data_IF_356988469331
#
_entry.id   IF_356988469331
#
_cell.length_a   1.000
_cell.length_b   1.000
_cell.length_c   1.000
_cell.angle_alpha   90.00
_cell.angle_beta   90.00
_cell.angle_gamma   90.00
#
_symmetry.space_group_name_H-M   'P 1'
#
loop_
_entity.id
_entity.type
_entity.pdbx_description
1 polymer ?
#
# COMPACT_ATOMS: atom_id res chain seq x y z
N UNK A 1 7.92 -13.47 7.43
CA UNK A 1 9.03 -14.72 6.59
C UNK A 1 8.69 -14.13 5.11
N UNK A 2 9.89 -14.11 4.46
CA UNK A 2 10.26 -13.91 2.51
C UNK A 2 9.16 -14.59 2.35
N UNK A 3 8.52 -14.46 0.74
CA UNK A 3 8.10 -15.10 0.33
C UNK A 3 9.41 -15.45 -0.52
N UNK A 4 8.89 -16.82 -1.41
CA UNK A 4 9.28 -17.27 -2.03
C UNK A 4 9.37 -17.29 -3.65
N UNK A 5 10.55 -16.64 -4.63
CA UNK A 5 10.35 -16.22 -5.80
C UNK A 5 11.35 -17.58 -6.58
N UNK A 6 11.27 -17.69 -7.81
CA UNK A 6 11.92 -18.25 -8.84
C UNK A 6 12.51 -17.64 -9.66
N UNK A 7 13.21 -16.40 -8.97
CA UNK A 7 13.57 -14.96 -9.46
C UNK A 7 14.95 -14.30 -8.28
N UNK A 8 15.83 -14.10 -8.72
CA UNK A 8 16.39 -13.62 -7.17
C UNK A 8 16.98 -12.40 -8.16
N UNK A 9 17.15 -11.55 -6.95
CA UNK A 9 17.76 -9.95 -7.36
C UNK A 9 16.88 -9.23 -7.76
N UNK A 10 15.73 -9.73 -7.46
CA UNK A 10 14.89 -8.98 -7.78
C UNK A 10 13.92 -7.93 -6.72
N UNK A 11 13.58 -6.32 -6.50
CA UNK A 11 12.90 -5.74 -5.44
C UNK A 11 11.48 -6.34 -5.83
N UNK A 12 10.93 -6.21 -4.59
CA UNK A 12 9.46 -6.63 -4.71
C UNK A 12 8.67 -5.52 -3.89
N UNK A 13 9.52 -4.13 -3.48
CA UNK A 13 8.64 -3.34 -3.06
C UNK A 13 7.20 -2.79 -3.19
N UNK A 14 6.29 -2.69 -1.87
CA UNK A 14 5.24 -1.93 -2.31
C UNK A 14 3.92 -3.18 -3.02
N UNK A 15 4.31 -4.49 -2.47
CA UNK A 15 3.51 -5.45 -2.75
C UNK A 15 1.90 -5.53 -2.37
N UNK A 16 1.23 -5.56 -3.83
CA UNK A 16 -0.03 -5.85 -4.18
C UNK A 16 -0.42 -7.27 -4.29
N UNK A 17 -1.32 -7.54 -3.11
CA UNK A 17 -2.10 -9.25 -3.20
C UNK A 17 -3.28 -8.57 -4.10
N UNK A 18 -3.89 -9.45 -5.12
CA UNK A 18 -4.48 -10.03 -5.58
C UNK A 18 -4.95 -11.41 -6.12
N UNK A 19 -6.68 -12.20 -6.06
CA UNK A 19 -6.87 -13.04 -6.06
C UNK A 19 -7.86 -13.07 -7.07
N UNK A 20 -7.84 -13.97 -8.00
CA UNK A 20 -8.70 -14.26 -8.70
C UNK A 20 -8.66 -15.96 -9.32
N UNK A 21 -9.82 -16.80 -9.36
CA UNK A 21 -9.92 -17.71 -10.05
C UNK A 21 -9.49 -19.21 -9.28
N UNK A 22 -8.90 -18.71 -7.63
CA UNK A 22 -8.10 -19.68 -7.20
C UNK A 22 -6.80 -19.51 -7.15
N UNK A 23 -6.09 -18.52 -8.19
CA UNK A 23 -4.56 -18.03 -8.60
C UNK A 23 -4.28 -17.39 -7.54
N UNK A 24 -3.24 -16.33 -7.29
CA UNK A 24 -2.74 -15.92 -6.64
C UNK A 24 -1.79 -14.62 -7.52
N UNK A 25 -1.91 -13.60 -7.86
CA UNK A 25 -1.27 -12.43 -8.12
C UNK A 25 -0.64 -11.84 -7.40
N UNK A 26 1.17 -10.75 -7.33
CA UNK A 26 1.40 -10.23 -6.35
C UNK A 26 1.82 -8.86 -7.50
N UNK A 27 1.64 -7.85 -6.93
CA UNK A 27 2.65 -6.60 -8.31
C UNK A 27 3.39 -5.96 -7.42
N UNK A 28 4.28 -5.07 -7.84
CA UNK A 28 5.23 -4.58 -6.86
C UNK A 28 5.46 -3.58 -8.13
N UNK A 29 6.07 -2.30 -7.09
CA UNK A 29 7.08 -1.25 -7.33
C UNK A 29 8.02 -1.35 -8.72
N UNK A 30 8.30 -1.22 -9.80
CA UNK A 30 9.35 -1.61 -10.96
C UNK A 30 9.72 0.54 -11.46
N UNK A 31 10.90 0.42 -11.97
CA UNK A 31 11.27 1.47 -12.32
C UNK A 31 10.75 1.74 -14.14
N UNK A 32 10.50 0.78 -14.93
CA UNK A 32 9.80 0.86 -16.11
C UNK A 32 8.65 0.51 -16.71
N UNK A 33 8.16 0.36 -15.11
CA UNK A 33 6.81 -0.18 -15.56
C UNK A 33 6.14 -1.08 -13.90
N UNK A 34 5.19 -1.79 -13.79
CA UNK A 34 4.55 -2.86 -12.89
C UNK A 34 5.58 -4.29 -12.99
N UNK A 35 6.10 -4.86 -12.09
CA UNK A 35 6.63 -6.49 -12.13
C UNK A 35 5.05 -6.89 -11.53
N UNK A 36 5.01 -7.82 -12.41
CA UNK A 36 4.02 -9.30 -11.89
C UNK A 36 4.87 -10.73 -11.41
N UNK A 37 3.80 -11.17 -10.05
CA UNK A 37 4.08 -12.42 -10.49
C UNK A 37 2.80 -13.55 -9.90
N UNK A 38 2.91 -14.60 -9.76
CA UNK A 38 1.96 -15.06 -9.66
C UNK A 38 2.14 -16.42 -8.94
N UNK A 39 1.10 -16.84 -8.04
CA UNK A 39 1.16 -18.39 -7.44
C UNK A 39 -0.12 -19.37 -7.35
N UNK A 40 0.06 -20.39 -6.87
CA UNK A 40 -1.07 -21.27 -6.30
C UNK A 40 -1.32 -21.59 -4.82
N UNK A 41 -0.04 -20.68 -4.26
CA UNK A 41 -0.40 -21.01 -2.73
C UNK A 41 0.57 -19.97 -2.30
N UNK A 42 -0.25 -19.29 -1.24
CA UNK A 42 0.59 -18.34 -0.58
C UNK A 42 2.11 -18.30 -0.49
N UNK A 43 2.07 -19.44 0.36
CA UNK A 43 3.66 -20.26 0.68
C UNK A 43 4.10 -20.82 -0.09
N UNK A 44 3.76 -21.06 -1.43
CA UNK A 44 4.41 -21.22 -2.44
C UNK A 44 5.56 -20.68 -3.42
N UNK A 45 5.78 -21.19 -4.45
CA UNK A 45 6.97 -20.42 -5.09
C UNK A 45 6.10 -19.38 -6.18
N UNK A 46 6.65 -17.95 -5.68
CA UNK A 46 5.95 -17.11 -6.13
C UNK A 46 6.71 -16.98 -8.19
N UNK A 47 5.80 -17.13 -8.79
CA UNK A 47 6.51 -17.25 -10.48
C UNK A 47 6.41 -15.57 -11.29
N UNK A 48 7.73 -15.38 -11.72
CA UNK A 48 7.96 -14.46 -12.08
C UNK A 48 7.24 -13.92 -13.53
N UNK A 49 6.35 -12.87 -13.68
CA UNK A 49 5.15 -13.24 -15.01
C UNK A 49 5.95 -11.94 -15.96
N UNK A 50 6.88 -11.12 -15.28
CA UNK A 50 7.13 -10.03 -16.51
C UNK A 50 6.50 -8.95 -16.08
N UNK A 51 6.82 -7.63 -16.43
CA UNK A 51 6.30 -6.62 -16.43
C UNK A 51 4.95 -6.30 -17.49
N UNK A 52 4.10 -6.09 -16.93
CA UNK A 52 2.78 -6.10 -16.94
C UNK A 52 1.78 -4.97 -17.46
N UNK A 53 2.44 -3.73 -16.44
CA UNK A 53 2.01 -2.35 -17.12
C UNK A 53 3.13 -1.34 -17.54
N UNK A 54 3.22 -0.86 -18.65
CA UNK A 54 4.12 -0.20 -18.58
C UNK A 54 3.87 1.35 -19.32
N UNK A 55 4.12 2.70 -19.13
CA UNK A 55 3.86 3.80 -20.00
C UNK A 55 4.96 4.56 -21.01
N UNK A 56 5.19 4.47 -22.18
CA UNK A 56 6.17 4.99 -22.82
C UNK A 56 6.76 6.36 -22.29
N UNK A 57 8.02 5.97 -21.93
CA UNK A 57 8.49 7.33 -21.66
C UNK A 57 8.28 7.45 -19.84
N UNK A 58 7.50 6.43 -19.41
CA UNK A 58 7.27 6.57 -18.05
C UNK A 58 8.62 6.02 -17.24
N UNK A 59 8.51 6.51 -16.12
CA UNK A 59 9.30 6.50 -14.99
C UNK A 59 9.33 6.04 -13.39
N UNK A 60 9.56 5.13 -12.61
CA UNK A 60 9.37 4.88 -11.37
C UNK A 60 8.27 4.95 -11.28
N UNK A 61 7.43 3.57 -11.64
CA UNK A 61 5.93 3.08 -11.08
C UNK A 61 5.70 2.80 -9.91
N UNK A 62 4.78 3.13 -9.24
CA UNK A 62 4.79 2.83 -7.59
C UNK A 62 3.55 2.18 -7.32
N UNK A 63 3.68 1.39 -6.20
CA UNK A 63 2.88 1.41 -5.02
C UNK A 63 1.43 0.69 -6.50
N UNK A 64 1.27 -0.15 -7.03
CA UNK A 64 -0.14 -0.74 -7.58
C UNK A 64 -0.90 -0.76 -6.73
N UNK A 65 -2.12 -1.16 -7.25
CA UNK A 65 -3.70 -1.66 -6.80
C UNK A 65 -3.97 -2.21 -8.15
N UNK A 66 -4.48 -3.08 -7.71
CA UNK A 66 -6.12 -3.75 -8.60
C UNK A 66 -6.93 -4.11 -8.34
N UNK A 67 -8.21 -3.68 -9.34
CA UNK A 67 -9.55 -4.40 -8.36
C UNK A 67 -10.18 -4.95 -10.16
N UNK A 68 -11.21 -6.24 -9.94
CA UNK A 68 -11.88 -6.90 -11.02
C UNK A 68 -13.17 -5.78 -10.76
N UNK A 69 -13.93 -5.87 -11.84
CA UNK A 69 -15.04 -4.91 -11.94
C UNK A 69 -15.46 -5.76 -13.46
N UNK A 70 -16.61 -6.39 -13.26
CA UNK A 70 -17.10 -7.05 -14.29
C UNK A 70 -16.21 -8.35 -14.57
N UNK A 71 -15.61 -7.75 -16.33
CA UNK A 71 -14.93 -9.09 -16.73
C UNK A 71 -13.27 -7.78 -17.37
N UNK A 72 -13.22 -6.42 -16.31
CA UNK A 72 -12.18 -5.90 -16.47
C UNK A 72 -11.50 -5.68 -15.75
N UNK A 73 -10.13 -5.52 -15.45
CA UNK A 73 -9.30 -5.61 -14.02
C UNK A 73 -8.62 -3.97 -14.41
N UNK A 74 -8.77 -3.13 -13.27
CA UNK A 74 -7.76 -1.95 -13.47
C UNK A 74 -6.99 -1.43 -12.47
N UNK A 75 -6.09 -1.29 -12.99
CA UNK A 75 -5.01 -1.67 -12.03
C UNK A 75 -4.51 0.65 -11.93
N UNK A 76 -3.87 1.05 -10.53
CA UNK A 76 -3.86 1.96 -10.20
C UNK A 76 -2.52 2.05 -9.97
N UNK A 77 -1.86 3.34 -10.13
CA UNK A 77 -0.62 3.31 -9.83
C UNK A 77 0.16 4.53 -10.03
N UNK A 78 1.45 4.96 -9.71
CA UNK A 78 1.55 6.40 -9.72
C UNK A 78 3.14 6.50 -10.19
N UNK A 79 3.54 7.07 -11.54
CA UNK A 79 4.95 7.27 -12.49
C UNK A 79 4.83 8.48 -12.82
N UNK A 80 6.12 8.95 -13.77
CA UNK A 80 6.28 10.27 -13.62
C UNK A 80 7.09 10.16 -15.22
N UNK A 81 6.68 10.68 -15.78
CA UNK A 81 6.86 11.36 -17.66
C UNK A 81 7.92 12.28 -18.01
N UNK A 82 8.23 12.70 -17.01
CA UNK A 82 9.38 13.76 -17.13
C UNK A 82 8.78 14.90 -16.42
N UNK A 83 7.66 14.83 -15.39
CA UNK A 83 7.00 15.96 -14.64
C UNK A 83 8.68 15.80 -12.86
N UNK A 84 8.04 16.87 -12.08
CA UNK A 84 8.70 17.23 -10.90
C UNK A 84 8.55 16.38 -10.14
N UNK A 85 7.40 15.64 -10.36
CA UNK A 85 6.42 14.56 -9.36
C UNK A 85 5.56 13.57 -10.40
N UNK A 86 5.44 12.66 -9.19
CA UNK A 86 4.73 11.17 -9.70
C UNK A 86 3.39 11.65 -9.56
N UNK A 87 2.45 11.34 -10.71
CA UNK A 87 1.08 11.24 -10.33
C UNK A 87 0.58 9.98 -10.70
N UNK A 88 -1.02 10.40 -10.14
CA UNK A 88 -1.44 8.68 -9.90
C UNK A 88 -2.77 8.84 -11.63
N UNK A 89 -2.46 7.38 -11.74
CA UNK A 89 -3.39 7.12 -12.74
C UNK A 89 -3.47 5.63 -13.27
N UNK A 90 -4.83 5.33 -13.78
CA UNK A 90 -5.50 4.06 -14.08
C UNK A 90 -5.34 3.58 -14.85
N UNK A 91 -5.12 2.04 -15.63
CA UNK A 91 -5.23 1.53 -16.71
C UNK A 91 -6.08 0.11 -16.79
N UNK A 92 -6.63 -0.42 -17.66
CA UNK A 92 -7.10 -1.54 -17.38
C UNK A 92 -6.74 -2.51 -18.51
N UNK A 93 -7.08 -4.10 -18.37
CA UNK A 93 -7.12 -5.10 -19.15
C UNK A 93 -7.63 -5.91 -18.65
N UNK A 94 -8.14 -7.20 -19.72
CA UNK A 94 -8.42 -8.74 -19.50
C UNK A 94 -8.18 -9.39 -19.01
N UNK A 95 -7.09 -9.06 -18.34
CA UNK A 95 -6.25 -10.23 -17.63
C UNK A 95 -5.56 -9.74 -16.33
N UNK A 96 -5.17 -10.08 -15.38
CA UNK A 96 -4.51 -9.98 -13.93
C UNK A 96 -3.15 -9.82 -14.32
N UNK A 97 -2.78 -10.94 -15.50
CA UNK A 97 -1.27 -10.15 -16.17
C UNK A 97 -1.13 -9.26 -17.15
N UNK A 98 -1.64 -8.14 -17.44
CA UNK A 98 -2.12 -7.56 -18.39
C UNK A 98 -2.12 -7.90 -19.80
N UNK A 99 -1.50 -7.20 -20.98
CA UNK A 99 -1.00 -6.08 -20.61
C UNK A 99 -1.97 -5.04 -20.05
N UNK A 100 -1.74 -4.51 -19.64
CA UNK A 100 -2.26 -2.72 -18.37
C UNK A 100 -2.36 -1.82 -19.41
N UNK A 101 -3.25 -1.36 -20.49
CA UNK A 101 -3.52 -0.09 -21.51
C UNK A 101 -4.56 0.74 -20.90
N UNK A 102 -4.88 1.48 -21.84
CA UNK A 102 -5.79 3.28 -21.82
C UNK A 102 -5.77 3.69 -20.44
N UNK A 103 -4.20 4.11 -20.69
CA UNK A 103 -3.95 4.71 -19.60
C UNK A 103 -4.74 6.39 -19.33
N UNK A 104 -5.02 6.42 -18.18
CA UNK A 104 -5.61 7.92 -17.79
C UNK A 104 -4.87 8.41 -16.91
N UNK A 105 -4.62 9.93 -16.38
CA UNK A 105 -4.14 10.34 -15.24
C UNK A 105 -5.61 10.93 -14.56
N UNK A 106 -5.26 10.95 -13.37
CA UNK A 106 -6.46 10.71 -12.18
C UNK A 106 -6.36 12.37 -11.50
N UNK A 107 -5.23 12.57 -11.24
CA UNK A 107 -5.04 13.99 -10.67
C UNK A 107 -3.79 14.95 -11.28
N UNK A 108 -3.99 15.99 -10.91
CA UNK A 108 -2.86 16.89 -11.75
C UNK A 108 -2.12 17.05 -10.30
N UNK A 109 -1.98 16.59 -9.38
CA UNK A 109 -1.15 16.64 -8.34
C UNK A 109 -0.66 16.01 -7.44
N UNK A 110 0.69 16.04 -7.01
CA UNK A 110 0.93 15.19 -5.98
C UNK A 110 0.38 14.01 -5.73
N UNK A 111 0.04 12.36 -6.37
CA UNK A 111 -0.95 11.69 -5.55
C UNK A 111 -0.34 10.08 -5.72
N UNK A 112 0.02 9.43 -4.65
CA UNK A 112 0.79 8.33 -4.66
C UNK A 112 0.09 7.13 -3.66
N UNK A 113 0.41 6.10 -3.91
CA UNK A 113 -0.34 4.26 -2.70
C UNK A 113 -1.46 4.24 -2.97
N UNK A 114 -1.53 3.87 -3.93
CA UNK A 114 -3.45 4.20 -4.49
C UNK A 114 -4.08 2.41 -4.21
N UNK A 115 -4.92 2.30 -3.22
CA UNK A 115 -5.89 1.34 -3.05
C UNK A 115 -7.09 1.74 -3.07
N UNK A 116 -7.72 0.75 -4.30
CA UNK A 116 -9.32 0.96 -5.00
C UNK A 116 -10.14 0.14 -4.07
N UNK A 117 -11.05 0.14 -3.76
CA UNK A 117 -12.13 -0.56 -3.36
C UNK A 117 -13.79 -0.60 -3.85
N UNK A 118 -14.21 -1.33 -3.46
CA UNK A 118 -15.94 -0.88 -4.30
C UNK A 118 -16.79 -1.40 -2.43
N UNK A 119 -17.50 -0.91 -2.36
CA UNK A 119 -18.87 -1.12 -1.67
C UNK A 119 -20.01 -1.12 -2.03
N UNK A 120 -21.00 -1.40 -1.14
CA UNK A 120 -22.33 -0.83 -1.69
C UNK A 120 -22.71 0.33 -2.42
N UNK A 121 -22.36 1.13 -1.52
CA UNK A 121 -22.51 2.79 -1.62
C UNK A 121 -21.23 3.62 -3.31
N UNK A 122 -20.81 2.16 -3.82
CA UNK A 122 -19.82 2.82 -4.90
C UNK A 122 -18.43 2.55 -4.39
N UNK A 123 -17.57 3.07 -5.55
CA UNK A 123 -16.04 3.09 -5.81
C UNK A 123 -15.57 3.88 -5.00
N UNK A 124 -14.32 3.68 -4.43
CA UNK A 124 -13.74 4.85 -3.39
C UNK A 124 -12.22 4.67 -3.63
N UNK A 125 -11.18 5.42 -3.63
CA UNK A 125 -10.15 5.20 -3.70
C UNK A 125 -9.15 6.25 -2.47
N UNK A 126 -8.31 5.42 -2.07
CA UNK A 126 -7.37 5.87 -1.09
C UNK A 126 -6.26 5.95 -1.69
N UNK A 127 -5.41 7.27 -0.95
CA UNK A 127 -3.85 7.21 -1.60
C UNK A 127 -3.57 8.08 -0.54
N UNK A 128 -2.33 8.38 -0.85
CA UNK A 128 -1.18 9.48 -0.07
C UNK A 128 -1.35 10.68 -0.75
N UNK A 129 -1.43 11.70 -0.56
CA UNK A 129 -0.74 12.98 -0.95
C UNK A 129 -0.07 14.05 0.39
N UNK A 130 0.64 14.75 -0.58
CA UNK A 130 1.17 16.06 0.93
C UNK A 130 0.20 16.85 1.11
N UNK A 131 0.40 17.63 2.19
CA UNK A 131 -0.12 18.21 2.59
C UNK A 131 0.94 19.44 3.39
N UNK A 132 1.27 20.66 3.08
CA UNK A 132 2.41 21.72 3.01
C UNK A 132 1.75 22.76 4.48
N UNK A 133 0.36 22.57 4.04
CA UNK A 133 -0.01 24.24 4.78
C UNK A 133 -0.39 23.66 6.19
N UNK A 134 0.24 22.34 6.92
CA UNK A 134 -0.07 22.44 8.38
C UNK A 134 1.23 22.22 9.44
N UNK A 135 0.95 22.53 10.25
CA UNK A 135 2.53 22.34 11.19
C UNK A 135 3.14 21.27 11.21
N UNK A 136 2.80 19.53 10.85
CA UNK A 136 3.15 18.20 10.38
C UNK A 136 3.03 18.13 8.99
N UNK A 137 3.76 19.37 8.11
CA UNK A 137 4.03 18.96 6.50
C UNK A 137 4.76 17.55 6.15
N UNK A 138 3.68 16.77 5.03
CA UNK A 138 4.25 15.54 4.63
C UNK A 138 2.74 14.92 4.15
N UNK A 139 2.91 13.76 3.73
CA UNK A 139 2.04 13.20 2.88
C UNK A 139 1.11 12.80 3.62
N UNK A 140 -0.08 12.39 3.75
CA UNK A 140 -1.38 11.78 4.83
C UNK A 140 -2.06 11.41 3.86
N UNK A 141 -2.92 10.27 4.38
CA UNK A 141 -3.82 9.51 4.00
C UNK A 141 -5.41 10.09 3.43
N UNK A 142 -5.56 10.01 2.15
CA UNK A 142 -6.61 10.63 1.66
C UNK A 142 -8.11 9.73 0.98
N UNK A 143 -8.72 9.80 0.91
CA UNK A 143 -10.10 9.08 0.17
C UNK A 143 -10.86 9.93 -0.46
N UNK A 144 -10.86 9.92 -1.79
CA UNK A 144 -12.01 9.73 -2.86
C UNK A 144 -13.04 9.41 -3.30
N UNK A 145 -14.19 9.65 -3.44
CA UNK A 145 -14.98 8.38 -4.06
C UNK A 145 -14.60 8.81 -5.67
N UNK A 146 -15.08 7.33 -6.28
CA UNK A 146 -15.06 7.10 -7.73
C UNK A 146 -16.40 7.35 -8.29
N UNK A 147 -16.41 8.03 -9.71
CA UNK A 147 -17.39 8.26 -10.22
C UNK A 147 -17.87 6.83 -11.38
N UNK A 148 -16.72 6.56 -11.82
CA UNK A 148 -16.30 5.47 -12.62
C UNK A 148 -14.69 5.09 -12.32
N UNK A 149 -14.87 3.61 -12.89
CA UNK A 149 -13.33 3.23 -12.45
C UNK A 149 -11.74 4.52 -13.18
N UNK A 150 -12.37 5.26 -13.77
CA UNK A 150 -11.43 6.08 -14.47
C UNK A 150 -11.59 7.45 -14.22
N UNK A 151 -12.62 7.92 -13.08
CA UNK A 151 -13.09 9.60 -12.58
C UNK A 151 -12.96 9.44 -11.06
N UNK A 152 -12.35 10.07 -10.72
CA UNK A 152 -12.65 10.62 -9.47
C UNK A 152 -13.37 11.74 -9.56
N UNK A 153 -14.06 11.69 -8.03
CA UNK A 153 -15.04 13.20 -7.72
C UNK A 153 -14.24 14.21 -8.05
N UNK A 154 -12.84 13.99 -7.81
CA UNK A 154 -12.04 15.01 -7.36
C UNK A 154 -11.65 16.09 -6.70
N UNK A 155 -12.77 15.55 -5.06
CA UNK A 155 -13.00 16.00 -3.76
C UNK A 155 -12.08 15.23 -2.51
N UNK A 156 -10.67 14.85 -2.76
CA UNK A 156 -10.30 14.11 -1.57
C UNK A 156 -10.63 14.62 -0.44
N UNK A 157 -10.66 13.95 0.70
CA UNK A 157 -11.16 14.20 2.33
C UNK A 157 -9.87 13.49 2.89
N UNK A 158 -9.49 14.12 3.26
CA UNK A 158 -8.23 13.73 4.44
C UNK A 158 -8.82 13.28 5.80
N UNK A 159 -8.22 11.78 5.48
CA UNK A 159 -9.04 10.66 6.76
C UNK A 159 -7.45 10.74 7.75
N UNK A 160 -6.91 10.43 7.37
CA UNK A 160 -5.58 10.11 8.52
C UNK A 160 -4.39 10.64 8.40
N UNK A 161 -4.29 11.77 9.51
CA UNK A 161 -3.23 12.78 9.44
C UNK A 161 -1.99 12.23 10.34
N UNK A 162 -0.60 12.74 9.96
CA UNK A 162 0.78 12.69 11.64
C UNK A 162 0.19 12.75 13.08
N UNK A 163 0.63 12.15 13.63
CA UNK A 163 0.04 12.34 15.04
C UNK A 163 1.15 11.59 15.99
N UNK A 164 2.24 11.08 15.74
CA UNK A 164 3.19 10.69 16.39
C UNK A 164 4.77 11.21 15.67
N UNK A 165 5.71 11.17 16.79
CA UNK A 165 6.81 11.35 16.37
C UNK A 165 7.39 9.92 15.60
N UNK A 166 7.10 9.28 15.94
CA UNK A 166 7.36 7.80 14.91
C UNK A 166 7.11 7.71 13.43
N UNK A 167 5.88 8.53 13.10
CA UNK A 167 5.59 9.10 11.98
C UNK A 167 6.57 10.34 10.95
N UNK A 168 7.49 10.85 11.13
CA UNK A 168 8.41 11.21 11.22
C UNK A 168 9.07 10.54 10.12
N UNK A 169 9.18 11.24 8.86
CA UNK A 169 9.85 11.07 7.39
C UNK A 169 11.84 11.42 7.42
N UNK A 170 11.84 13.06 7.95
CA UNK A 170 12.76 13.48 7.92
C UNK A 170 12.32 14.81 8.62
N UNK A 171 13.68 15.02 9.61
CA UNK A 171 13.65 16.05 10.35
C UNK A 171 14.14 17.77 9.12
N UNK A 172 13.22 18.83 9.45
CA UNK A 172 14.11 19.80 8.81
C UNK A 172 14.02 19.46 6.95
N UNK A 173 13.34 18.45 6.74
CA UNK A 173 13.74 18.27 5.31
C UNK A 173 14.02 19.00 4.26
N UNK A 174 13.58 20.61 4.15
CA UNK A 174 13.38 21.38 3.53
C UNK A 174 13.77 22.77 3.92
N UNK A 175 14.78 22.59 4.40
CA UNK A 175 15.09 23.37 5.77
C UNK A 175 14.80 24.44 5.79
N UNK A 176 13.45 24.78 5.99
CA UNK A 176 12.43 25.99 6.64
C UNK A 176 12.16 25.48 8.24
N UNK A 177 12.64 24.45 8.70
CA UNK A 177 12.79 24.40 10.22
C UNK A 177 11.37 23.44 10.77
N UNK A 178 10.70 23.32 9.74
CA UNK A 178 9.86 22.07 9.85
C UNK A 178 10.41 20.58 9.52
N UNK A 179 9.60 19.70 10.22
CA UNK A 179 9.63 18.12 9.93
C UNK A 179 8.38 17.90 9.04
N UNK A 180 9.31 17.25 8.00
CA UNK A 180 8.38 16.15 7.16
C UNK A 180 8.02 14.84 7.93
N UNK A 181 6.92 14.77 7.52
CA UNK A 181 5.86 13.16 8.53
C UNK A 181 5.87 12.59 6.85
N UNK A 182 5.27 11.37 7.31
CA UNK A 182 5.16 10.14 6.15
C UNK A 182 3.88 9.36 6.81
N UNK A 183 2.57 9.27 6.06
CA UNK A 183 1.57 8.32 6.18
C UNK A 183 1.03 8.14 4.48
N UNK A 184 1.77 6.69 4.43
CA UNK A 184 1.10 6.35 3.10
C UNK A 184 0.58 4.62 3.05
N UNK A 185 0.73 4.21 1.74
CA UNK A 185 0.30 2.85 1.28
C UNK A 185 -0.65 2.29 2.73
N UNK A 186 -2.13 3.00 2.21
CA UNK A 186 -3.55 2.76 3.16
C UNK A 186 -4.03 1.65 2.55
N UNK A 187 -4.42 0.62 3.32
CA UNK A 187 -5.40 -0.14 2.90
C UNK A 187 -6.60 -0.40 3.66
N UNK A 188 -7.24 -0.64 2.83
CA UNK A 188 -9.18 -0.56 3.53
C UNK A 188 -8.98 -2.28 3.85
N UNK A 189 -10.47 -2.52 4.58
CA UNK A 189 -11.21 -3.64 4.53
C UNK A 189 -11.82 -4.16 6.14
N UNK A 190 -13.06 -4.40 5.71
CA UNK A 190 -13.36 -4.78 6.90
C UNK A 190 -13.37 -6.55 7.58
N UNK A 191 -14.11 -6.42 8.96
CA UNK A 191 -14.23 -7.54 9.61
C UNK A 191 -15.57 -7.46 10.47
N UNK A 192 -16.36 -8.02 10.44
CA UNK A 192 -17.45 -8.34 11.29
C UNK A 192 -18.53 -6.62 11.24
N UNK A 193 -18.48 -6.30 12.67
CA UNK A 193 -18.76 -4.86 12.61
C UNK A 193 -17.59 -3.84 12.44
N UNK A 194 -16.72 -4.35 12.18
CA UNK A 194 -15.36 -3.23 11.92
C UNK A 194 -15.04 -2.86 10.73
N UNK A 195 -14.65 -1.78 10.77
CA UNK A 195 -13.49 -1.72 9.54
C UNK A 195 -11.87 -0.69 10.09
N UNK A 196 -11.56 -1.23 9.04
CA UNK A 196 -9.84 -0.95 9.36
C UNK A 196 -9.44 -0.31 7.92
N UNK A 197 -8.67 0.83 8.35
CA UNK A 197 -7.26 1.25 7.07
C UNK A 197 -5.67 1.09 7.81
N UNK A 198 -5.55 0.09 7.53
CA UNK A 198 -3.95 0.47 7.89
C UNK A 198 -3.44 0.98 7.22
N UNK A 199 -2.06 1.56 7.44
CA UNK A 199 -1.05 2.39 6.86
C UNK A 199 0.25 2.33 6.57
N UNK A 200 1.56 2.70 6.37
CA UNK A 200 2.47 2.94 6.37
C UNK A 200 3.20 4.27 6.80
N UNK A 201 3.87 4.14 8.12
CA UNK A 201 4.52 5.82 8.33
C UNK A 201 5.92 5.93 8.79
N UNK A 202 6.40 6.65 9.04
CA UNK A 202 8.50 6.71 8.81
C UNK A 202 9.18 7.00 7.69
N UNK A 203 10.23 6.52 7.56
CA UNK A 203 11.40 6.89 6.75
C UNK A 203 10.84 5.11 6.04
N UNK A 204 10.86 4.93 4.30
CA UNK A 204 10.91 3.51 4.06
C UNK A 204 12.56 3.24 4.08
N UNK A 205 12.95 4.74 3.80
CA UNK A 205 14.41 4.40 3.64
C UNK A 205 15.49 4.03 4.89
N UNK A 206 15.16 3.51 5.99
CA UNK A 206 15.76 3.28 6.74
C UNK A 206 14.54 2.36 7.84
N UNK A 207 14.85 1.90 9.09
CA UNK A 207 14.80 1.02 10.23
C UNK A 207 13.74 2.00 10.76
N UNK A 208 12.77 3.09 10.47
CA UNK A 208 12.01 4.29 11.31
C UNK A 208 10.55 3.16 10.52
N UNK A 209 10.46 3.03 9.14
CA UNK A 209 9.42 2.45 8.61
C UNK A 209 8.37 1.53 9.26
N UNK A 210 7.03 1.85 9.72
CA UNK A 210 6.14 0.57 10.36
C UNK A 210 4.47 0.94 9.77
N UNK A 211 4.49 -0.39 10.36
CA UNK A 211 2.21 -0.41 9.93
C UNK A 211 1.91 -0.08 11.02
N UNK A 212 0.78 1.15 11.09
CA UNK A 212 -0.31 1.22 12.03
C UNK A 212 -1.46 1.53 11.55
N UNK A 213 -2.83 1.69 11.93
CA UNK A 213 -3.94 1.76 11.59
C UNK A 213 -4.89 2.01 12.31
N UNK A 214 -6.02 2.57 11.90
CA UNK A 214 -7.20 3.57 12.23
C UNK A 214 -8.71 2.40 12.29
N UNK A 215 -9.49 2.57 12.72
CA UNK A 215 -10.81 1.43 13.22
C UNK A 215 -11.63 2.48 13.46
N UNK A 216 -13.15 1.64 12.85
CA UNK A 216 -14.13 2.44 13.24
C UNK A 216 -15.24 1.58 13.48
N UNK A 217 -16.07 1.20 14.20
CA UNK A 217 -17.15 0.28 14.97
C UNK A 217 -18.15 0.73 13.49
N UNK A 218 -18.82 0.51 12.43
CA UNK A 218 -20.00 0.86 11.57
C UNK A 218 -19.90 0.11 10.69
N UNK A 219 -21.48 -0.26 10.13
CA UNK A 219 -21.96 -0.89 9.00
C UNK A 219 -21.41 0.31 7.68
N UNK A 220 -21.75 1.56 7.79
CA UNK A 220 -21.72 2.36 6.95
C UNK A 220 -20.99 1.81 5.73
N UNK A 221 -21.28 2.13 4.30
CA UNK A 221 -20.86 1.79 3.34
C UNK A 221 -20.57 2.82 2.58
N UNK A 222 -20.73 4.19 2.77
CA UNK A 222 -20.22 5.80 2.01
C UNK A 222 -18.88 5.72 3.20
N UNK A 223 -17.93 5.27 2.28
CA UNK A 223 -16.16 5.34 3.49
C UNK A 223 -16.14 6.90 3.80
N UNK A 224 -16.58 8.03 3.20
CA UNK A 224 -16.21 9.03 3.04
C UNK A 224 -17.25 9.96 4.60
N UNK A 225 -18.08 9.15 4.88
CA UNK A 225 -18.43 9.19 6.24
C UNK A 225 -18.26 9.06 7.43
N UNK A 226 -17.40 7.84 7.31
CA UNK A 226 -16.88 7.17 8.66
C UNK A 226 -15.60 7.96 8.72
N UNK A 227 -15.35 7.94 10.44
CA UNK A 227 -14.46 8.79 10.93
C UNK A 227 -13.85 7.17 12.00
N UNK A 228 -12.45 7.41 11.08
CA UNK A 228 -11.70 6.22 11.24
C UNK A 228 -10.83 6.83 12.32
N UNK A 229 -10.20 6.19 13.60
CA UNK A 229 -9.56 6.91 14.82
C UNK A 229 -8.24 6.10 14.46
N UNK A 230 -7.27 6.37 14.95
CA UNK A 230 -5.76 5.75 14.98
C UNK A 230 -6.14 4.98 16.41
N UNK A 231 -5.46 4.03 16.34
CA UNK A 231 -6.12 2.54 17.75
C UNK A 231 -4.50 2.53 18.19
N UNK A 232 -4.28 2.76 19.64
CA UNK A 232 -2.93 3.27 20.46
C UNK A 232 -2.99 2.23 21.49
N UNK A 233 -2.29 2.56 21.87
CA UNK A 233 -1.58 2.19 23.60
C UNK A 233 -1.90 3.10 24.66
N UNK A 234 -2.95 3.46 25.00
CA UNK A 234 -3.40 5.13 25.55
C UNK A 234 -2.97 5.90 24.34
N UNK A 235 -1.54 6.87 25.21
CA UNK A 235 -1.47 7.99 24.22
C UNK A 235 -0.41 7.78 23.17
N UNK A 236 0.15 6.34 23.49
CA UNK A 236 1.35 5.70 22.60
C UNK A 236 1.28 5.07 21.29
N UNK A 237 1.69 5.31 20.47
CA UNK A 237 2.51 4.47 19.15
C UNK A 237 1.86 3.35 19.59
N UNK A 238 1.28 2.11 18.42
CA UNK A 238 0.90 1.40 18.68
C UNK A 238 1.02 0.40 17.18
N UNK A 239 2.16 0.15 16.47
CA UNK A 239 2.27 -0.31 15.46
C UNK A 239 1.90 -1.93 15.29
N UNK A 240 1.32 -2.25 14.12
CA UNK A 240 1.02 -3.76 13.86
C UNK A 240 2.38 -4.60 13.14
N UNK A 241 2.97 -3.43 12.75
CA UNK A 241 4.33 -3.90 11.95
C UNK A 241 5.70 -3.06 12.70
N UNK A 242 6.41 -3.32 12.93
CA UNK A 242 7.50 -2.38 13.05
C UNK A 242 8.97 -3.05 12.96
N UNK A 243 10.59 -2.95 13.17
CA UNK A 243 11.57 -3.60 12.94
C UNK A 243 11.79 -4.65 13.55
N UNK A 244 12.45 -5.94 13.86
CA UNK A 244 12.85 -6.68 15.11
C UNK A 244 14.14 -7.31 14.72
N UNK A 245 14.91 -8.40 15.41
CA UNK A 245 15.88 -9.11 15.06
C UNK A 245 16.02 -9.68 13.38
N UNK A 246 15.02 -9.72 12.81
CA UNK A 246 15.35 -10.14 11.12
C UNK A 246 14.77 -9.62 10.28
N UNK A 247 14.28 -8.54 10.33
CA UNK A 247 14.03 -7.41 9.26
C UNK A 247 14.06 -5.88 9.71
N UNK A 248 13.92 -5.11 9.08
CA UNK A 248 13.77 -3.65 8.83
C UNK A 248 12.57 -2.94 8.01
N UNK A 249 12.59 -1.80 8.10
CA UNK A 249 12.06 -0.75 7.37
C UNK A 249 10.71 -1.81 6.21
N UNK A 250 10.18 -1.82 7.50
CA UNK A 250 8.33 -3.03 7.40
C UNK A 250 7.28 -2.14 6.90
N UNK A 251 6.88 -2.24 5.96
CA UNK A 251 5.86 -1.79 5.84
C UNK A 251 5.27 -1.64 4.21
N UNK A 252 4.59 -0.67 3.93
CA UNK A 252 3.66 -0.98 2.63
C UNK A 252 2.96 -1.85 2.12
N UNK A 253 1.60 -2.92 3.12
CA UNK A 253 1.43 -3.61 2.52
C UNK A 253 0.18 -3.69 2.08
N UNK A 254 0.15 -4.74 1.69
CA UNK A 254 -1.83 -5.37 1.41
C UNK A 254 -2.24 -6.29 1.84
N UNK A 255 -3.58 -6.83 1.62
CA UNK A 255 -3.75 -7.79 2.87
C UNK A 255 -4.84 -8.65 2.28
N UNK A 256 -4.72 -9.97 2.33
CA UNK A 256 -5.74 -11.39 2.07
C UNK A 256 -6.32 -11.77 3.35
N UNK A 257 -7.14 -12.42 2.81
CA UNK A 257 -8.13 -13.43 3.72
C UNK A 257 -8.36 -14.68 2.98
N UNK A 258 -7.35 -15.56 3.52
CA UNK A 258 -7.36 -17.04 2.62
C UNK A 258 -7.82 -18.17 3.95
N UNK A 259 -8.86 -19.03 3.64
CA UNK A 259 -9.51 -19.52 4.62
C UNK A 259 -9.86 -19.14 6.01
N UNK A 260 -10.05 -18.06 5.93
CA UNK A 260 -10.99 -17.24 7.00
C UNK A 260 -9.77 -16.60 8.32
N UNK A 261 -8.55 -16.70 7.72
CA UNK A 261 -7.30 -16.20 7.88
C UNK A 261 -6.90 -15.24 7.70
N UNK A 262 -6.59 -14.01 8.24
CA UNK A 262 -5.81 -12.79 7.45
C UNK A 262 -4.71 -12.81 7.10
N UNK A 263 -3.39 -12.32 6.05
CA UNK A 263 -2.29 -12.39 5.85
C UNK A 263 -1.75 -11.01 5.42
N UNK A 264 -1.05 -10.08 6.17
CA UNK A 264 -0.58 -9.70 5.39
C UNK A 264 0.90 -9.71 4.36
N UNK A 265 1.31 -8.86 3.68
CA UNK A 265 1.99 -8.95 2.65
C UNK A 265 2.56 -8.02 2.44
N UNK A 266 3.95 -7.41 3.27
CA UNK A 266 4.54 -6.19 3.05
C UNK A 266 5.63 -6.35 2.80
N UNK A 267 6.36 -5.08 2.41
CA UNK A 267 8.33 -5.21 1.99
C UNK A 267 9.19 -4.90 3.21
N UNK A 268 9.80 -5.45 3.76
CA UNK A 268 11.18 -4.95 4.33
C UNK A 268 12.77 -5.47 4.27
N UNK A 269 13.45 -4.80 4.66
CA UNK A 269 14.78 -5.46 4.39
C UNK A 269 15.16 -6.38 5.82
N UNK A 270 16.56 -7.20 4.81
CA UNK A 270 17.37 -8.10 6.18
C UNK A 270 17.38 -7.04 7.04
N UNK A 271 17.76 -7.05 8.23
CA UNK A 271 17.70 -6.59 9.63
C UNK A 271 19.88 -6.50 8.91
N UNK A 272 20.04 -4.94 9.37
CA UNK A 272 21.32 -4.42 9.17
C UNK A 272 21.97 -4.86 8.13
N UNK A 273 21.03 -5.37 6.96
CA UNK A 273 21.93 -5.59 5.42
C UNK A 273 21.97 -3.65 5.27
N UNK A 274 23.25 -3.67 3.97
CA UNK A 274 23.46 -2.14 3.43
C UNK A 274 23.16 -2.41 1.90
N UNK A 275 22.73 -1.00 1.64
CA UNK A 275 22.68 -0.93 0.23
C UNK A 275 22.01 -1.45 -1.07
N UNK A 276 22.16 -1.79 -2.02
CA UNK A 276 21.56 -2.22 -3.31
C UNK A 276 21.82 -3.75 -2.95
N UNK A 277 22.01 -4.73 -2.04
CA UNK A 277 22.46 -5.90 -1.83
C UNK A 277 21.75 -6.35 -0.75
N UNK A 278 20.44 -5.51 -0.15
CA UNK A 278 19.48 -5.52 0.86
C UNK A 278 18.00 -4.79 0.46
N UNK A 279 17.47 -5.38 -1.07
CA UNK A 279 16.20 -4.83 -1.53
C UNK A 279 15.32 -5.11 -0.79
N UNK A 280 14.73 -4.02 -1.15
CA UNK A 280 13.17 -4.44 -0.39
C UNK A 280 12.58 -5.33 -1.13
N UNK A 281 11.99 -6.89 0.18
CA UNK A 281 11.77 -8.19 -0.57
C UNK A 281 10.30 -7.76 0.33
N UNK A 282 9.27 -8.91 -0.67
CA UNK A 282 8.25 -8.94 -0.28
C UNK A 282 7.83 -10.38 0.87
N UNK A 283 7.38 -9.60 1.58
CA UNK A 283 7.05 -10.69 3.19
C UNK A 283 5.56 -10.89 3.35
N UNK A 284 5.72 -11.88 4.36
CA UNK A 284 4.31 -12.49 4.80
C UNK A 284 4.07 -12.55 6.14
N UNK A 285 3.20 -11.90 7.02
CA UNK A 285 2.73 -12.42 8.43
C UNK A 285 1.26 -12.61 8.43
N UNK A 286 1.04 -13.58 9.84
CA UNK A 286 -0.65 -13.80 9.62
C UNK A 286 -1.20 -12.22 10.64
N UNK A 287 -2.19 -11.94 10.13
CA UNK A 287 -3.02 -11.19 11.39
C UNK A 287 -3.97 -11.99 12.13
N UNK A 288 -4.06 -11.33 13.32
CA UNK A 288 -5.23 -11.52 13.81
C UNK A 288 -6.13 -10.31 13.79
N UNK A 289 -7.69 -10.31 13.55
CA UNK A 289 -8.46 -9.38 13.44
C UNK A 289 -9.36 -9.25 14.06
N UNK A 290 -9.57 -8.40 15.10
CA UNK A 290 -10.54 -9.00 16.63
C UNK A 290 -11.01 -7.81 17.03
N UNK A 291 -12.50 -7.42 16.90
CA UNK A 291 -13.22 -6.69 17.90
C UNK A 291 -12.20 -5.31 17.84
N UNK A 292 -11.88 -4.58 16.35
CA UNK A 292 -11.41 -3.37 16.31
C UNK A 292 -9.86 -3.36 16.90
N UNK A 293 -9.33 -4.88 17.09
CA UNK A 293 -7.79 -4.84 17.12
C UNK A 293 -7.20 -5.87 15.95
N UNK A 294 -6.13 -5.13 15.60
CA UNK A 294 -5.33 -6.09 14.62
C UNK A 294 -3.41 -6.37 15.21
N UNK A 295 -3.81 -7.32 15.41
CA UNK A 295 -2.23 -8.04 15.91
C UNK A 295 -1.48 -8.70 14.87
N UNK A 296 -0.14 -9.02 14.54
CA UNK A 296 0.61 -9.89 13.98
C UNK A 296 1.57 -10.84 14.28
N UNK A 297 1.30 -12.07 13.78
CA UNK A 297 2.17 -13.02 13.85
C UNK A 297 3.17 -12.77 12.94
N UNK A 298 4.47 -12.96 13.24
CA UNK A 298 5.87 -12.95 12.19
C UNK A 298 6.38 -13.88 12.39
N UNK A 299 6.62 -14.82 11.40
CA UNK A 299 7.44 -16.41 11.71
C UNK A 299 8.60 -16.19 10.89
N UNK A 300 9.97 -16.40 12.18
CA UNK A 300 11.63 -16.09 11.39
C UNK A 300 11.52 -16.65 10.11
N UNK A 301 12.23 -16.43 9.32
CA UNK A 301 12.53 -16.77 8.47
C UNK A 301 12.92 -18.36 8.18
N UNK A 302 12.38 -19.62 7.86
CA UNK A 302 13.07 -21.12 8.13
C UNK A 302 14.38 -20.56 7.29
N UNK A 303 15.19 -20.56 7.65
CA UNK A 303 16.80 -20.95 7.49
C UNK A 303 16.77 -22.26 6.62
#
# INVERSE_FOLDING_TARGET
MKLKFDVDGRSQADPYIFEDGGRLYLYATGYSGIDAYSADDLFGVWHYEGVVASYEGGVHFWAPSVIKIDDTYYMYTSFNKGEEFEYMYVASARSPLGPFENWKQLYSFFSIDSHIVKTEAGLFLWSAMDNHSTSTPGTRVFLDRMLDPYTPEGDPKEVITPDFREELFRANRYGDGRDYYTLEGPFWFFEGEWQYVMYSGGCFENDTYHVGYSAAKTGEQDLRKIDFVKVTNGDRFNPVLIKNEYEEGTGHHSVIKIDEQYYAIYHARDYGGKGFKNPRTARVCKLHVKDGVITAERYPDRI
#
